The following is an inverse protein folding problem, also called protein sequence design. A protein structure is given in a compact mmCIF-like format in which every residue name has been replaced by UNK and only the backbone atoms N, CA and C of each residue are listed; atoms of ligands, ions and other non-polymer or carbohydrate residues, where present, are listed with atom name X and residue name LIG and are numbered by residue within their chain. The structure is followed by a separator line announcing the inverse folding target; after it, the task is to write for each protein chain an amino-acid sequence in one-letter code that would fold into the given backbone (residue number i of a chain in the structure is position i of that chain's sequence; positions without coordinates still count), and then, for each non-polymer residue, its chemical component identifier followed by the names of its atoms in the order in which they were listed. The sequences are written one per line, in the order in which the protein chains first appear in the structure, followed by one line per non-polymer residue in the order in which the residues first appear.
data_IF_905073676190
#
_entry.id   IF_905073676190
#
_cell.length_a   1.000
_cell.length_b   1.000
_cell.length_c   1.000
_cell.angle_alpha   90.00
_cell.angle_beta   90.00
_cell.angle_gamma   90.00
#
_symmetry.space_group_name_H-M   'P 1'
#
loop_
_entity.id
_entity.type
_entity.pdbx_description
1 polymer ?
#
# COMPACT_ATOMS: atom_id res chain seq x y z
N UNK A 1 2.23 13.31 2.02
CA UNK A 1 1.95 13.01 3.50
C UNK A 1 0.08 12.54 3.35
N UNK A 2 -0.42 12.83 2.76
CA UNK A 2 -1.90 12.10 2.12
C UNK A 2 -2.04 10.61 2.08
N UNK A 3 -0.47 10.52 1.39
CA UNK A 3 -0.58 9.00 0.71
C UNK A 3 -0.76 7.55 2.07
N UNK A 4 -0.17 7.96 3.31
CA UNK A 4 -0.28 7.12 4.03
C UNK A 4 -1.93 6.62 4.78
N UNK A 5 -2.26 7.69 4.68
CA UNK A 5 -3.71 7.57 5.63
C UNK A 5 -4.54 6.38 4.54
N UNK A 6 -4.12 7.16 2.70
CA UNK A 6 -5.21 6.34 1.70
C UNK A 6 -4.74 4.91 1.66
N UNK A 7 -3.72 4.04 1.91
CA UNK A 7 -3.17 2.98 1.77
C UNK A 7 -4.41 1.98 3.18
N UNK A 8 -4.59 2.63 3.98
CA UNK A 8 -5.54 2.32 4.82
C UNK A 8 -6.96 2.80 5.02
N UNK A 9 -7.64 3.58 4.12
CA UNK A 9 -8.67 3.58 3.55
C UNK A 9 -9.14 3.48 2.42
N UNK A 10 -10.28 2.16 2.69
CA UNK A 10 -11.32 2.70 1.29
C UNK A 10 -12.61 3.69 1.53
N UNK A 11 -13.07 4.37 0.71
CA UNK A 11 -14.17 5.81 1.11
C UNK A 11 -15.30 5.56 1.36
N UNK A 12 -15.66 4.03 1.79
CA UNK A 12 -16.91 3.28 1.63
C UNK A 12 -17.40 2.15 2.80
N UNK A 13 -16.47 1.51 3.50
CA UNK A 13 -16.37 0.99 4.90
C UNK A 13 -15.99 1.61 6.31
N UNK A 14 -16.02 1.80 7.46
CA UNK A 14 -16.01 1.48 8.55
C UNK A 14 -15.16 0.13 9.08
N UNK A 15 -15.49 -0.86 8.74
CA UNK A 15 -15.35 -2.16 9.10
C UNK A 15 -13.39 -2.07 8.45
N UNK A 16 -13.62 -1.90 7.24
CA UNK A 16 -12.40 -2.38 6.85
C UNK A 16 -10.66 -1.52 7.43
N UNK A 17 -11.29 -0.90 7.98
CA UNK A 17 -10.38 0.65 8.55
C UNK A 17 -10.25 -0.20 9.85
N UNK A 18 -10.76 -0.58 11.08
CA UNK A 18 -10.59 -1.38 12.02
C UNK A 18 -9.46 -2.40 11.48
N UNK A 19 -9.77 -3.05 10.85
CA UNK A 19 -9.54 -4.48 10.36
C UNK A 19 -7.77 -4.25 9.75
N UNK A 20 -7.39 -2.92 9.66
CA UNK A 20 -5.65 -2.55 9.06
C UNK A 20 -4.61 -1.74 10.49
N UNK A 21 -6.14 -1.55 11.35
CA UNK A 21 -5.33 -0.30 12.42
C UNK A 21 -4.99 -0.79 13.38
N UNK A 22 -5.95 -2.11 13.55
CA UNK A 22 -6.12 -2.87 14.64
C UNK A 22 -4.99 -3.70 15.26
N UNK A 23 -4.47 -4.67 13.54
CA UNK A 23 -3.75 -5.15 14.04
C UNK A 23 -2.33 -4.94 13.53
N UNK A 24 -2.14 -3.72 13.76
CA UNK A 24 -1.01 -2.52 12.87
C UNK A 24 -0.32 -2.15 14.15
N UNK A 25 -1.45 -1.65 14.85
CA UNK A 25 -1.31 -1.19 16.47
C UNK A 25 -1.16 -1.97 17.33
N UNK A 26 -1.05 -3.29 17.65
CA UNK A 26 -0.77 -4.11 18.10
C UNK A 26 0.04 -4.62 17.85
N UNK A 27 1.08 -4.65 16.81
CA UNK A 27 2.24 -5.06 15.87
C UNK A 27 3.47 -4.16 16.44
N UNK A 28 3.26 -2.95 16.04
CA UNK A 28 3.90 -1.57 15.93
C UNK A 28 3.79 -1.02 17.92
N UNK A 29 2.92 -1.15 18.51
CA UNK A 29 2.63 -0.64 19.81
C UNK A 29 2.23 0.81 20.05
N UNK A 30 1.33 0.95 19.23
CA UNK A 30 0.38 2.11 19.11
C UNK A 30 -0.99 1.70 19.13
N UNK A 31 -2.12 3.17 19.74
CA UNK A 31 -3.43 2.63 19.92
C UNK A 31 -4.22 2.87 18.55
N UNK A 32 -4.10 1.81 17.57
CA UNK A 32 -4.92 1.90 16.38
C UNK A 32 -6.30 1.97 16.31
N UNK A 33 -6.84 1.39 17.08
CA UNK A 33 -8.83 1.97 17.20
C UNK A 33 -8.93 2.85 18.18
N UNK A 34 -8.51 3.42 18.83
CA UNK A 34 -8.87 4.65 19.27
C UNK A 34 -8.05 5.91 19.05
N UNK A 35 -7.08 5.66 18.63
CA UNK A 35 -6.25 6.85 18.05
C UNK A 35 -5.65 6.81 16.75
N UNK A 36 -6.04 6.47 15.97
CA UNK A 36 -5.79 6.24 14.60
C UNK A 36 -4.65 7.45 13.43
N UNK A 37 -5.37 8.87 14.14
CA UNK A 37 -4.29 9.83 13.34
C UNK A 37 -2.84 9.83 14.07
N UNK A 38 -2.76 9.12 15.12
CA UNK A 38 -1.08 8.56 15.34
C UNK A 38 -0.63 8.61 14.41
N UNK A 39 -0.90 7.75 13.01
CA UNK A 39 -0.49 7.34 12.08
C UNK A 39 -0.41 8.73 10.32
N UNK A 40 -0.65 9.49 11.54
CA UNK A 40 -0.45 11.02 10.35
C UNK A 40 -0.14 12.12 11.12
N UNK A 41 0.20 11.85 12.25
CA UNK A 41 0.97 12.68 13.02
C UNK A 41 2.71 12.27 13.54
N UNK A 42 2.74 11.19 13.84
CA UNK A 42 4.20 10.27 14.18
C UNK A 42 4.29 10.38 12.53
N UNK A 43 5.48 10.44 12.32
CA UNK A 43 6.29 9.92 11.05
C UNK A 43 6.89 8.53 11.11
N UNK A 44 7.42 8.15 12.26
CA UNK A 44 8.11 6.79 12.46
C UNK A 44 6.66 5.63 12.58
N UNK A 45 6.10 6.04 13.37
CA UNK A 45 4.38 5.17 13.55
C UNK A 45 3.96 4.96 11.82
N UNK A 46 3.79 6.42 11.35
CA UNK A 46 3.77 6.09 10.01
C UNK A 46 4.87 5.37 8.86
N UNK A 47 5.54 5.37 8.50
CA UNK A 47 6.47 4.56 8.03
C UNK A 47 6.23 3.11 8.43
N UNK A 48 6.46 2.63 10.36
CA UNK A 48 6.22 1.46 10.29
C UNK A 48 4.72 0.62 10.04
N UNK A 49 3.81 1.53 9.73
CA UNK A 49 2.53 1.25 9.39
C UNK A 49 2.25 0.81 7.83
N UNK A 50 3.62 1.48 6.86
CA UNK A 50 3.20 1.75 5.67
C UNK A 50 4.00 0.18 5.68
N UNK A 51 4.99 0.03 6.53
CA UNK A 51 6.19 -1.73 6.15
C UNK A 51 5.41 -2.75 6.71
N UNK A 52 4.26 -2.39 7.88
CA UNK A 52 3.46 -3.39 7.95
C UNK A 52 2.62 -3.84 7.22
N UNK A 53 2.07 -3.01 6.74
CA UNK A 53 1.10 -3.29 5.46
C UNK A 53 1.61 -4.07 3.98
N UNK A 54 2.79 -3.52 3.91
CA UNK A 54 3.66 -3.79 2.91
C UNK A 54 4.02 -5.53 3.03
N UNK A 55 4.27 -5.78 4.10
CA UNK A 55 5.41 -7.23 4.76
C UNK A 55 3.73 -8.13 4.46
N UNK A 56 2.46 -8.15 5.19
CA UNK A 56 1.45 -8.36 5.57
C UNK A 56 0.34 -8.78 4.34
N UNK A 57 0.55 -7.67 3.36
CA UNK A 57 -0.53 -7.98 2.36
C UNK A 57 0.08 -7.91 1.00
N UNK A 58 0.76 -7.06 0.53
CA UNK A 58 1.73 -7.28 -0.65
C UNK A 58 3.29 -8.26 -0.49
N UNK A 59 3.91 -8.08 0.40
CA UNK A 59 5.41 -9.19 -0.12
C UNK A 59 4.73 -10.64 -0.15
N UNK A 60 3.77 -11.59 -0.03
CA UNK A 60 3.36 -12.49 -0.21
C UNK A 60 3.29 -12.69 -2.19
N UNK A 61 2.92 -11.45 -2.67
CA UNK A 61 2.93 -11.98 -4.61
C UNK A 61 4.27 -10.96 -5.15
N UNK A 62 5.32 -10.65 -4.35
CA UNK A 62 6.21 -9.56 -5.17
C UNK A 62 6.89 -10.67 -6.47
N UNK A 63 6.98 -11.62 -6.07
CA UNK A 63 7.39 -12.98 -7.13
C UNK A 63 6.61 -12.76 -8.61
N UNK A 64 5.24 -12.55 -7.81
CA UNK A 64 4.20 -12.33 -9.15
C UNK A 64 4.56 -11.73 -10.24
N UNK A 65 5.37 -10.37 -9.51
CA UNK A 65 5.82 -9.33 -10.64
C UNK A 65 4.89 -7.95 -9.75
N UNK A 66 5.10 -6.72 -10.45
CA UNK A 66 4.78 -5.58 -9.89
C UNK A 66 3.33 -5.13 -9.61
N UNK A 67 2.73 -5.60 -11.07
CA UNK A 67 1.24 -5.78 -11.56
C UNK A 67 0.50 -6.43 -9.85
N UNK A 68 0.91 -7.50 -9.74
CA UNK A 68 0.14 -8.21 -8.74
C UNK A 68 0.54 -7.42 -7.40
N UNK A 69 1.43 -6.56 -7.17
CA UNK A 69 1.61 -5.50 -6.24
C UNK A 69 0.44 -5.12 -5.90
N UNK A 70 0.53 -4.22 -6.83
CA UNK A 70 -1.28 -3.17 -7.63
C UNK A 70 -2.34 -4.08 -7.39
N UNK A 71 -2.52 -4.81 -7.54
CA UNK A 71 -3.35 -5.81 -7.47
C UNK A 71 -3.75 -5.70 -5.91
N UNK A 72 -2.89 -6.11 -5.29
CA UNK A 72 -3.36 -6.20 -3.95
C UNK A 72 -3.15 -5.30 -2.81
N UNK A 73 -2.89 -4.08 -3.41
CA UNK A 73 -3.21 -2.77 -3.24
C UNK A 73 -4.53 -2.31 -3.15
N UNK A 74 -4.84 -2.45 -4.45
CA UNK A 74 -6.43 -1.70 -4.91
C UNK A 74 -7.03 -2.25 -5.81
N UNK A 75 -6.40 -2.94 -6.14
CA UNK A 75 -7.10 -4.18 -7.44
C UNK A 75 -8.43 -4.08 -7.89
N UNK A 76 -9.32 -4.10 -6.93
CA UNK A 76 -10.61 -4.20 -7.54
C UNK A 76 -10.92 -2.73 -7.94
N UNK A 77 -10.43 -1.58 -7.63
CA UNK A 77 -10.72 -0.22 -7.92
C UNK A 77 -9.82 0.17 -9.26
N UNK A 78 -8.79 -0.19 -9.52
CA UNK A 78 -7.28 -0.09 -10.25
C UNK A 78 -7.27 -1.02 -11.92
N UNK A 79 -6.97 -1.87 -11.47
CA UNK A 79 -7.33 -3.10 -12.52
C UNK A 79 -8.04 -3.80 -13.33
N UNK A 80 -7.90 -4.76 -14.51
CA UNK A 80 -8.51 -4.80 -15.56
C UNK A 80 -9.57 -3.85 -16.15
N UNK A 81 -8.47 -2.70 -16.13
CA UNK A 81 -9.41 -1.63 -17.25
C UNK A 81 -9.79 -0.89 -16.25
N UNK A 82 -10.14 -1.15 -14.95
CA UNK A 82 -11.04 -0.27 -13.87
C UNK A 82 -10.50 1.55 -13.73
N UNK A 83 -9.21 1.88 -13.71
CA UNK A 83 -8.55 2.69 -13.81
C UNK A 83 -7.08 2.50 -14.30
N UNK A 84 -7.21 2.88 -15.48
CA UNK A 84 -5.49 1.98 -16.44
C UNK A 84 -4.69 3.29 -16.15
N UNK A 85 -5.23 4.63 -16.01
CA UNK A 85 -4.51 6.08 -15.74
C UNK A 85 -3.54 6.09 -14.25
N UNK A 86 -4.29 5.31 -13.34
CA UNK A 86 -4.22 5.01 -12.14
C UNK A 86 -2.77 4.14 -12.07
N UNK A 87 -3.24 3.15 -12.38
CA UNK A 87 -2.27 1.96 -12.81
C UNK A 87 -0.81 2.29 -13.45
N UNK A 88 -0.94 2.99 -14.45
CA UNK A 88 0.05 3.36 -15.78
C UNK A 88 0.88 4.40 -14.39
N UNK A 89 0.34 5.59 -13.91
CA UNK A 89 0.91 6.20 -13.01
C UNK A 89 1.78 5.50 -11.55
N UNK A 90 1.16 4.53 -11.56
CA UNK A 90 2.69 3.49 -10.42
C UNK A 90 3.39 2.71 -10.92
N UNK A 91 3.06 2.42 -12.00
CA UNK A 91 4.18 2.18 -13.17
C UNK A 91 5.24 3.01 -13.06
N UNK A 92 5.08 3.93 -13.57
CA UNK A 92 5.78 4.82 -13.91
C UNK A 92 6.87 5.48 -12.36
N UNK A 93 6.64 5.60 -11.35
CA UNK A 93 7.11 5.76 -10.20
C UNK A 93 7.68 4.43 -9.96
N UNK A 94 7.45 3.03 -10.30
CA UNK A 94 8.50 1.87 -9.78
C UNK A 94 9.11 1.81 -10.76
N UNK A 95 9.23 2.20 -12.19
CA UNK A 95 10.20 1.56 -12.88
C UNK A 95 11.42 3.16 -12.76
N UNK A 96 11.04 4.31 -12.51
CA UNK A 96 11.92 5.45 -12.27
C UNK A 96 12.82 4.78 -10.94
N UNK A 97 12.10 4.55 -9.97
CA UNK A 97 12.87 3.95 -8.83
C UNK A 97 13.85 2.80 -8.67
N UNK A 98 13.68 1.60 -10.09
CA UNK A 98 14.26 0.52 -10.53
C UNK A 98 15.36 1.59 -11.35
N UNK A 99 15.06 2.35 -11.50
CA UNK A 99 16.23 3.41 -12.47
C UNK A 99 17.02 3.73 -12.06
N UNK A 100 16.48 4.67 -10.47
CA UNK A 100 17.80 5.12 -9.68
C UNK A 100 18.72 4.24 -9.06
N UNK A 101 17.78 3.04 -8.94
CA UNK A 101 18.50 1.90 -7.71
C UNK A 101 19.70 1.03 -8.74
N UNK A 102 19.61 1.12 -10.17
CA UNK A 102 20.32 0.28 -11.00
C UNK A 102 19.37 -0.96 -11.28
N UNK A 103 18.71 -1.34 -11.14
CA UNK A 103 17.74 -2.74 -11.10
C UNK A 103 16.98 -3.09 -12.18
N UNK A 104 16.83 -3.99 -12.85
CA UNK A 104 15.69 -4.27 -13.78
C UNK A 104 14.21 -4.90 -13.10
N UNK A 105 13.22 -3.75 -13.64
CA UNK A 105 11.89 -3.16 -13.04
C UNK A 105 10.93 -5.22 -13.10
N UNK A 106 11.74 -5.85 -13.90
CA UNK A 106 10.87 -7.28 -14.43
C UNK A 106 9.61 -6.96 -15.20
N UNK A 107 9.13 -8.09 -15.20
CA UNK A 107 7.90 -8.66 -15.97
C UNK A 107 6.69 -8.52 -14.88
N UNK A 108 4.92 -8.17 -15.89
CA UNK A 108 4.52 -7.95 -15.20
C UNK A 108 3.94 -7.26 -14.46
N UNK A 109 4.29 -5.70 -15.25
CA UNK A 109 4.49 -4.50 -14.76
C UNK A 109 3.09 -4.38 -14.14
N UNK A 110 1.69 -4.47 -15.14
CA UNK A 110 0.93 -3.46 -15.05
C UNK A 110 -0.44 -4.89 -14.73
N UNK A 111 -1.42 -4.55 -14.37
CA UNK A 111 -2.89 -4.90 -13.99
C UNK A 111 -3.67 -4.03 -14.67
#
# INVERSE_FOLDING_TARGET
MQSQQRLLRPRTDPTLWNFNYGPAGTAIGFDGLNAPETVATDPVISFKTALWYWTNRVQPVISQGFGATIRAINGALECDGANSATVQARVRYYTEYCRQLGVDPGNNLTC
#
